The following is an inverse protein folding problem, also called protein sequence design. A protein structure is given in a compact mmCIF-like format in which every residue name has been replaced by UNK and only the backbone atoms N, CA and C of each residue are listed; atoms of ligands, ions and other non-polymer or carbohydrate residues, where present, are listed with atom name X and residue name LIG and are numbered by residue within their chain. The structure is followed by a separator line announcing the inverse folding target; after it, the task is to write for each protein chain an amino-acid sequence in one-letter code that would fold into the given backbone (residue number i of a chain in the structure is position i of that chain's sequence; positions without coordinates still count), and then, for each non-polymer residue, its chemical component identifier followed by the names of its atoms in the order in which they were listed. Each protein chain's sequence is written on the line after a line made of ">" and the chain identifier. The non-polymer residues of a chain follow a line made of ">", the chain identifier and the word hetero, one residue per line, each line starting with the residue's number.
data_IF_152456322674
#
_entry.id   IF_152456322674
#
_cell.length_a   1.000
_cell.length_b   1.000
_cell.length_c   1.000
_cell.angle_alpha   90.00
_cell.angle_beta   90.00
_cell.angle_gamma   90.00
#
_symmetry.space_group_name_H-M   'P 1'
#
loop_
_entity.id
_entity.type
_entity.pdbx_description
1 polymer ?
#
# COMPACT_ATOMS: atom_id res chain seq x y z
N UNK A 1 11.59 -2.22 -9.48
CA UNK A 1 10.98 -1.53 -8.16
C UNK A 1 9.50 -1.06 -8.10
N UNK A 2 8.61 -1.83 -7.79
CA UNK A 2 7.08 -1.25 -8.07
C UNK A 2 6.70 0.13 -7.49
N UNK A 3 6.25 1.13 -8.01
CA UNK A 3 5.82 2.30 -7.45
C UNK A 3 4.68 1.79 -6.16
N UNK A 4 4.73 2.90 -5.65
CA UNK A 4 3.38 2.83 -4.28
C UNK A 4 2.36 2.43 -5.15
N UNK A 5 1.94 3.22 -6.03
CA UNK A 5 0.51 3.20 -6.72
C UNK A 5 0.63 1.54 -7.01
N UNK A 6 1.37 0.82 -7.79
CA UNK A 6 1.46 -0.54 -8.11
C UNK A 6 1.57 -1.44 -6.59
N UNK A 7 2.41 -1.38 -6.07
CA UNK A 7 2.12 -1.74 -4.41
C UNK A 7 0.56 -1.64 -3.81
N UNK A 8 0.25 -0.49 -3.90
CA UNK A 8 -1.45 -0.69 -3.09
C UNK A 8 -2.34 -1.39 -3.86
N UNK A 9 -2.14 -1.03 -4.86
CA UNK A 9 -3.11 -2.15 -6.38
C UNK A 9 -3.09 -3.16 -6.10
N UNK A 10 -1.92 -4.02 -5.86
CA UNK A 10 -1.16 -5.67 -5.37
C UNK A 10 -2.49 -5.62 -4.35
N UNK A 11 -1.97 -4.82 -3.37
CA UNK A 11 -2.72 -5.22 -1.88
C UNK A 11 -3.82 -5.59 -1.94
N UNK A 12 -4.24 -4.10 -2.75
CA UNK A 12 -6.23 -4.24 -2.53
C UNK A 12 -6.34 -5.60 -3.46
N UNK A 13 -6.17 -5.81 -4.61
CA UNK A 13 -6.32 -7.36 -5.11
C UNK A 13 -6.15 -8.63 -4.29
N UNK A 14 -5.64 -8.54 -3.38
CA UNK A 14 -5.39 -9.56 -2.48
C UNK A 14 -6.32 -9.63 -1.43
N UNK A 15 -7.51 -8.88 -1.54
CA UNK A 15 -8.25 -8.78 -0.77
C UNK A 15 -8.53 -7.86 0.72
N UNK A 16 -7.32 -6.90 0.57
CA UNK A 16 -7.19 -6.23 1.59
C UNK A 16 -8.30 -4.75 1.26
N UNK A 17 -8.90 -4.08 1.93
CA UNK A 17 -9.83 -2.92 1.59
C UNK A 17 -8.60 -1.97 1.93
N UNK A 18 -9.29 -0.38 1.39
CA UNK A 18 -8.53 0.67 1.69
C UNK A 18 -8.47 1.17 2.97
N UNK A 19 -9.57 0.96 3.71
CA UNK A 19 -9.60 1.16 5.30
C UNK A 19 -8.80 0.16 6.25
N UNK A 20 -8.69 -0.74 6.12
CA UNK A 20 -7.71 -2.04 6.49
C UNK A 20 -6.06 -1.32 6.44
N UNK A 21 -5.89 -1.24 4.69
CA UNK A 21 -4.48 -1.14 4.47
C UNK A 21 -4.37 0.57 5.25
N UNK A 22 -5.41 1.57 5.38
CA UNK A 22 -5.15 2.59 6.12
C UNK A 22 -4.93 2.71 7.56
N UNK A 23 -5.17 1.09 8.31
CA UNK A 23 -4.71 1.41 9.39
C UNK A 23 -3.78 0.67 9.72
N UNK A 24 -3.35 -0.13 8.83
CA UNK A 24 -2.29 -0.96 8.83
C UNK A 24 -0.81 0.14 8.66
N UNK A 25 -0.99 0.93 7.83
CA UNK A 25 0.00 2.31 7.72
C UNK A 25 -0.35 3.10 8.79
N UNK A 26 -0.92 3.35 9.28
CA UNK A 26 -0.83 4.89 10.19
C UNK A 26 -1.34 5.66 9.32
N UNK A 27 -2.39 5.37 8.49
CA UNK A 27 -2.69 6.92 7.76
C UNK A 27 -4.13 6.62 7.43
N UNK A 28 -4.64 7.99 6.89
CA UNK A 28 -6.23 7.58 6.65
C UNK A 28 -6.45 7.09 4.96
N UNK A 29 -7.60 6.64 5.22
CA UNK A 29 -8.19 6.15 4.20
C UNK A 29 -8.13 7.16 2.56
N UNK A 30 -8.14 8.18 2.79
CA UNK A 30 -8.22 9.70 1.85
C UNK A 30 -6.69 9.27 1.38
N UNK A 31 -5.38 9.24 2.45
CA UNK A 31 -4.20 9.21 1.74
C UNK A 31 -3.82 8.00 1.15
N UNK A 32 -4.51 6.84 1.50
CA UNK A 32 -4.55 5.38 0.22
C UNK A 32 -4.94 5.52 -0.88
N UNK A 33 -5.61 6.11 -1.30
CA UNK A 33 -6.95 6.86 -2.07
C UNK A 33 -6.10 7.47 -3.42
N UNK A 34 -5.94 8.92 -2.34
CA UNK A 34 -4.53 9.57 -3.62
C UNK A 34 -3.23 9.01 -3.97
N UNK A 35 -2.79 8.31 -2.89
CA UNK A 35 -1.83 7.43 -3.35
C UNK A 35 -2.24 6.53 -4.01
N UNK A 36 -2.92 5.74 -4.41
CA UNK A 36 -3.69 5.20 -5.75
C UNK A 36 -4.06 5.63 -6.27
N UNK A 37 -4.16 7.38 -6.58
CA UNK A 37 -4.48 7.69 -7.35
C UNK A 37 -3.19 8.43 -8.62
N UNK A 38 -1.72 8.59 -7.81
CA UNK A 38 -0.71 9.21 -7.85
C UNK A 38 -0.87 10.52 -8.16
N UNK A 39 -1.74 10.74 -7.09
CA UNK A 39 -2.03 12.48 -6.58
C UNK A 39 -1.14 12.74 -5.57
N UNK A 40 -0.37 11.66 -4.88
CA UNK A 40 0.66 11.92 -3.97
C UNK A 40 1.65 11.63 -4.51
N UNK A 41 2.94 12.36 -4.93
CA UNK A 41 4.13 12.10 -5.18
C UNK A 41 4.86 11.27 -4.07
N UNK A 42 4.87 11.93 -2.98
CA UNK A 42 5.53 11.64 -1.61
C UNK A 42 4.94 11.18 0.05
N UNK A 43 4.55 9.99 -0.36
CA UNK A 43 3.98 9.37 1.13
C UNK A 43 5.18 9.43 2.11
N UNK A 44 4.86 10.14 3.10
CA UNK A 44 5.48 10.59 3.95
C UNK A 44 6.44 9.19 4.14
N UNK A 45 7.80 8.81 4.17
CA UNK A 45 8.59 7.50 4.57
C UNK A 45 8.24 6.85 5.36
N UNK A 46 7.66 6.77 6.50
CA UNK A 46 7.29 5.91 7.26
C UNK A 46 5.71 5.06 6.75
N UNK A 47 5.38 5.58 5.94
CA UNK A 47 3.81 5.26 5.36
C UNK A 47 4.35 4.22 4.17
N UNK A 48 5.36 5.09 3.17
CA UNK A 48 5.61 4.45 2.11
C UNK A 48 6.56 2.63 2.57
N UNK A 49 7.21 3.07 3.68
CA UNK A 49 7.98 1.67 3.93
C UNK A 49 6.91 0.77 4.28
N UNK A 50 5.33 1.42 5.11
CA UNK A 50 5.22 -0.24 5.52
C UNK A 50 3.93 -0.53 4.51
N UNK A 51 3.98 0.80 3.19
CA UNK A 51 3.25 -0.09 2.50
C UNK A 51 4.33 -0.86 1.60
N UNK A 52 5.48 -1.03 1.43
CA UNK A 52 6.31 -1.76 1.03
C UNK A 52 6.73 -3.18 1.65
N UNK A 53 6.46 -2.98 3.11
CA UNK A 53 6.93 -4.49 3.81
C UNK A 53 5.44 -5.33 3.66
N UNK A 54 4.42 -4.18 3.11
CA UNK A 54 3.22 -5.20 3.39
C UNK A 54 3.05 -5.72 1.95
N UNK A 55 3.36 -5.33 1.04
CA UNK A 55 3.90 -5.83 -0.40
C UNK A 55 4.53 -6.95 -0.07
N UNK A 56 5.88 -6.75 0.05
CA UNK A 56 6.66 -8.26 0.18
C UNK A 56 6.33 -9.07 0.50
N UNK A 57 5.85 -8.79 1.99
CA UNK A 57 4.81 -9.90 2.99
C UNK A 57 3.78 -10.79 2.18
N UNK A 58 3.13 -10.13 1.16
CA UNK A 58 1.84 -11.02 0.09
C UNK A 58 3.07 -11.40 -0.87
N UNK A 59 3.77 -11.04 -1.25
CA UNK A 59 4.21 -11.80 -2.60
C UNK A 59 4.74 -12.88 -1.95
N UNK A 60 6.10 -12.73 -1.25
CA UNK A 60 7.01 -14.57 -0.04
C UNK A 60 5.20 -15.26 -0.13
N UNK A 61 4.30 -15.04 0.73
CA UNK A 61 2.98 -15.99 1.05
C UNK A 61 2.79 -16.14 -0.40
N UNK A 62 2.30 -15.18 -1.51
CA UNK A 62 1.74 -16.04 -2.92
C UNK A 62 2.76 -17.02 -4.14
N UNK A 63 4.45 -16.88 -3.61
CA UNK A 63 5.44 -17.79 -3.66
C UNK A 63 5.47 -18.91 -3.15
N UNK A 64 4.92 -19.29 -2.06
CA UNK A 64 4.78 -20.58 -1.22
C UNK A 64 4.01 -21.63 -1.23
#
# INVERSE_FOLDING_TARGET
>A
MKSIQEMINTILNSGLTEPELAKMANTTQPSINRMKRGETADPGYSVGKTIENIYMALEENSAA
#
